data_IF_004597888907
#
_entry.id   IF_004597888907
#
_cell.length_a   1.000
_cell.length_b   1.000
_cell.length_c   1.000
_cell.angle_alpha   90.00
_cell.angle_beta   90.00
_cell.angle_gamma   90.00
#
_symmetry.space_group_name_H-M   'P 1'
#
loop_
_entity.id
_entity.type
_entity.pdbx_description
1 polymer ?
#
# COMPACT_ATOMS: atom_id res chain seq x y z
N UNK A 1 4.98 15.47 8.09
CA UNK A 1 4.62 14.73 7.48
C UNK A 1 5.92 14.09 6.02
N UNK A 2 5.53 12.68 6.27
CA UNK A 2 6.27 11.88 6.21
C UNK A 2 6.72 11.80 4.28
N UNK A 3 7.93 11.71 3.96
CA UNK A 3 8.83 11.79 2.91
C UNK A 3 7.87 10.40 1.61
N UNK A 4 8.32 10.97 0.46
CA UNK A 4 8.20 9.75 -0.17
C UNK A 4 8.75 8.11 0.53
N UNK A 5 10.81 8.88 0.64
CA UNK A 5 10.96 7.75 0.37
C UNK A 5 11.43 6.60 1.94
N UNK A 6 10.73 7.54 2.93
CA UNK A 6 10.07 7.20 4.43
C UNK A 6 8.87 6.25 3.98
N UNK A 7 7.81 6.77 3.37
CA UNK A 7 6.62 6.22 2.79
C UNK A 7 7.17 4.41 2.83
N UNK A 8 8.17 4.81 1.54
CA UNK A 8 8.46 3.26 0.40
C UNK A 8 9.05 2.35 1.69
N UNK A 9 9.69 2.95 2.47
CA UNK A 9 10.41 1.99 3.39
C UNK A 9 9.52 1.39 4.04
N UNK A 10 8.45 2.75 4.86
CA UNK A 10 7.33 2.10 5.79
C UNK A 10 6.67 1.13 5.41
N UNK A 11 6.49 0.93 3.68
CA UNK A 11 5.08 0.04 3.00
C UNK A 11 6.27 -1.20 2.46
N UNK A 12 7.52 -1.34 2.45
CA UNK A 12 8.28 -2.58 2.33
C UNK A 12 8.10 -3.39 3.69
N UNK A 13 8.54 -2.37 5.13
CA UNK A 13 8.57 -3.46 6.31
C UNK A 13 7.47 -3.78 6.48
N UNK A 14 5.67 -3.48 6.11
CA UNK A 14 4.55 -3.50 6.48
C UNK A 14 4.81 -5.09 5.37
N UNK A 15 5.03 -4.97 4.43
CA UNK A 15 4.66 -6.36 3.51
C UNK A 15 5.82 -7.21 3.97
N UNK A 16 6.80 -6.63 4.02
CA UNK A 16 7.91 -8.06 4.51
C UNK A 16 8.11 -8.62 6.16
N UNK A 17 7.48 -7.70 6.92
CA UNK A 17 7.00 -8.20 8.35
C UNK A 17 6.01 -8.56 8.66
N UNK A 18 4.81 -8.41 7.81
CA UNK A 18 3.21 -8.62 8.73
C UNK A 18 2.66 -9.41 7.05
N UNK A 19 2.35 -8.90 6.27
CA UNK A 19 1.38 -9.10 5.05
C UNK A 19 2.24 -10.54 4.45
N UNK A 20 3.33 -10.52 4.15
CA UNK A 20 3.90 -11.76 3.46
C UNK A 20 5.62 -11.84 3.87
N UNK A 21 5.75 -12.15 5.42
CA UNK A 21 6.80 -12.47 5.67
C UNK A 21 7.58 -13.86 5.51
N UNK A 22 7.20 -14.72 4.93
CA UNK A 22 7.36 -16.19 4.06
C UNK A 22 7.67 -15.62 2.93
N UNK A 23 7.38 -14.37 2.03
CA UNK A 23 7.74 -14.08 0.44
C UNK A 23 8.40 -12.78 0.66
N UNK A 24 9.25 -12.09 1.70
CA UNK A 24 9.84 -11.07 2.04
C UNK A 24 11.03 -10.54 1.34
N UNK A 25 11.73 -11.92 0.60
CA UNK A 25 12.67 -11.50 -0.39
C UNK A 25 12.49 -11.32 -1.65
N UNK A 26 10.85 -11.76 -2.06
CA UNK A 26 10.20 -11.27 -3.33
C UNK A 26 9.89 -9.89 -3.63
N UNK A 27 9.46 -9.07 -2.31
CA UNK A 27 8.46 -7.58 -2.33
C UNK A 27 9.49 -7.17 -3.02
N UNK A 28 9.23 -6.10 -4.44
CA UNK A 28 9.80 -5.56 -4.99
C UNK A 28 8.95 -3.98 -5.31
N UNK A 29 9.59 -3.02 -4.37
CA UNK A 29 8.91 -1.61 -4.01
C UNK A 29 8.71 -0.94 -5.68
N UNK A 30 7.61 -0.21 -5.73
CA UNK A 30 7.86 0.54 -7.00
C UNK A 30 7.52 2.11 -6.68
N UNK A 31 8.46 2.55 -6.42
CA UNK A 31 8.96 4.06 -5.71
C UNK A 31 7.89 4.86 -6.91
N UNK A 32 8.04 4.87 -8.39
CA UNK A 32 7.80 6.18 -9.37
C UNK A 32 6.28 6.18 -9.05
N UNK A 33 5.55 4.81 -8.68
CA UNK A 33 4.29 4.99 -8.86
C UNK A 33 3.93 5.50 -7.21
N UNK A 34 4.14 5.93 -6.65
CA UNK A 34 4.07 6.54 -5.05
C UNK A 34 3.16 7.71 -5.70
N UNK A 35 1.80 7.71 -4.93
CA UNK A 35 0.72 9.30 -4.79
C UNK A 35 0.62 9.38 -3.73
N UNK A 36 0.87 11.12 -3.53
CA UNK A 36 0.50 12.04 -2.26
C UNK A 36 -1.04 12.16 -2.13
N UNK A 37 -1.09 11.86 -1.21
CA UNK A 37 -2.91 12.43 -1.09
C UNK A 37 -2.74 12.93 0.09
N UNK A 38 -3.89 13.88 0.88
CA UNK A 38 -3.58 14.61 2.38
C UNK A 38 -4.06 13.72 3.17
N UNK A 39 -4.30 12.72 3.07
CA UNK A 39 -4.52 11.26 4.23
C UNK A 39 -3.18 10.66 4.40
N UNK A 40 -1.98 10.25 3.04
CA UNK A 40 -1.06 9.39 3.15
C UNK A 40 -0.39 9.45 1.41
N UNK A 41 0.00 8.49 1.86
CA UNK A 41 1.06 7.86 0.22
C UNK A 41 0.48 6.64 0.05
N UNK A 42 -0.34 6.39 -1.55
CA UNK A 42 -0.31 5.18 -1.94
C UNK A 42 1.06 4.91 -2.63
N UNK A 43 1.35 3.57 -1.99
CA UNK A 43 2.67 3.06 -3.08
C UNK A 43 2.31 1.33 -3.66
N UNK A 44 2.72 1.24 -4.64
CA UNK A 44 2.74 -0.06 -5.13
C UNK A 44 3.96 -0.65 -4.96
N UNK A 45 3.79 -2.16 -4.72
CA UNK A 45 4.71 -3.50 -5.03
C UNK A 45 4.35 -4.40 -5.99
N UNK A 46 5.47 -5.35 -6.28
CA UNK A 46 4.92 -6.29 -7.04
C UNK A 46 6.03 -7.13 -6.51
N UNK A 47 5.53 -8.53 -6.59
CA UNK A 47 6.86 -9.93 -6.50
C UNK A 47 7.51 -9.73 -7.54
N UNK A 48 8.70 -10.45 -7.16
CA UNK A 48 9.73 -10.75 -8.39
C UNK A 48 9.53 -11.78 -9.30
N UNK A 49 8.85 -12.50 -8.51
CA UNK A 49 8.05 -14.11 -9.81
C UNK A 49 7.36 -13.49 -10.86
N UNK A 50 6.45 -12.82 -10.43
CA UNK A 50 5.48 -12.19 -11.32
C UNK A 50 6.07 -11.24 -12.33
N UNK A 51 7.07 -10.36 -11.97
CA UNK A 51 7.71 -9.09 -12.52
C UNK A 51 8.51 -9.58 -13.69
N UNK A 52 9.48 -10.81 -13.56
CA UNK A 52 9.99 -11.82 -14.53
C UNK A 52 9.53 -12.62 -15.45
N UNK A 53 7.91 -12.89 -14.79
CA UNK A 53 7.90 -14.04 -15.67
C UNK A 53 6.40 -13.56 -16.27
N UNK A 54 5.52 -12.89 -16.05
CA UNK A 54 4.19 -12.09 -16.20
C UNK A 54 3.10 -12.90 -16.17
N UNK A 55 3.74 -14.28 -15.19
CA UNK A 55 2.98 -14.76 -14.88
C UNK A 55 1.45 -14.56 -13.66
N UNK A 56 0.02 -14.05 -13.91
CA UNK A 56 -0.71 -13.27 -13.17
C UNK A 56 -0.93 -14.26 -11.80
N UNK A 57 -0.68 -15.71 -11.94
CA UNK A 57 -1.01 -16.55 -10.52
C UNK A 57 0.01 -16.19 -9.30
N UNK A 58 1.27 -15.48 -9.92
CA UNK A 58 2.37 -14.86 -9.36
C UNK A 58 2.48 -13.48 -8.34
N UNK A 59 1.38 -12.84 -9.12
CA UNK A 59 0.99 -11.65 -8.83
C UNK A 59 0.56 -11.39 -7.38
N UNK A 60 0.74 -9.94 -6.58
CA UNK A 60 -0.29 -10.03 -5.21
C UNK A 60 -1.59 -9.43 -5.92
N UNK A 61 -2.16 -10.11 -4.73
CA UNK A 61 -3.68 -10.52 -4.98
C UNK A 61 -4.58 -8.66 -4.75
N UNK A 62 -3.62 -7.62 -3.97
CA UNK A 62 -3.35 -5.92 -4.10
C UNK A 62 -2.10 -5.93 -4.22
N UNK A 63 -2.12 -5.00 -5.39
CA UNK A 63 -0.72 -4.52 -5.38
C UNK A 63 -0.34 -2.96 -4.98
N UNK A 64 -1.22 -2.70 -3.88
CA UNK A 64 -1.03 -1.17 -3.41
C UNK A 64 -1.25 -1.22 -2.05
N UNK A 65 -0.44 -0.37 -0.99
CA UNK A 65 -0.23 -0.30 0.46
C UNK A 65 -0.06 1.55 0.81
N UNK A 66 -1.19 1.44 1.46
CA UNK A 66 -1.10 2.83 1.91
C UNK A 66 -0.63 3.06 3.33
N UNK A 67 0.42 4.72 3.28
CA UNK A 67 1.15 4.84 4.14
C UNK A 67 0.46 6.72 4.96
N UNK A 68 -0.21 6.12 6.06
CA UNK A 68 -0.59 7.32 6.63
C UNK A 68 0.65 8.58 6.51
N UNK A 69 0.07 9.52 6.51
CA UNK A 69 1.26 10.80 7.24
C UNK A 69 1.45 11.12 8.72
N UNK A 70 0.15 10.79 9.52
CA UNK A 70 0.15 11.13 10.97
C UNK A 70 1.06 9.91 11.73
N UNK A 71 1.45 8.84 11.03
CA UNK A 71 2.64 7.51 11.46
C UNK A 71 1.75 6.74 11.97
N UNK A 72 0.62 6.46 11.46
CA UNK A 72 -0.80 5.35 11.98
C UNK A 72 0.31 4.49 10.79
N UNK A 73 -0.08 2.77 11.29
CA UNK A 73 0.53 1.74 10.43
C UNK A 73 0.25 1.46 9.49
N UNK A 74 0.79 1.43 8.19
CA UNK A 74 1.10 0.86 6.77
C UNK A 74 -0.05 0.16 6.93
N UNK A 75 -0.91 -0.25 6.02
CA UNK A 75 -1.90 -1.25 5.63
C UNK A 75 -2.36 -1.23 4.19
N UNK A 76 -3.23 -2.55 4.12
CA UNK A 76 -4.00 -2.26 2.36
C UNK A 76 -5.33 -1.42 2.59
N UNK A 77 -5.42 -0.69 1.65
CA UNK A 77 -6.63 -0.06 1.67
C UNK A 77 -8.28 -0.99 0.97
N UNK A 78 -9.44 -1.48 1.06
CA UNK A 78 -10.33 -1.60 0.72
C UNK A 78 -10.20 -1.74 -1.07
N UNK A 79 -10.56 -3.28 -1.67
CA UNK A 79 -10.39 -3.44 -2.93
C UNK A 79 -11.13 -3.18 -3.66
N UNK A 80 -12.20 -3.14 -3.11
CA UNK A 80 -13.86 -3.01 -3.73
C UNK A 80 -14.27 -1.10 -3.81
N UNK A 81 -13.09 -0.77 -3.37
CA UNK A 81 -13.05 0.96 -3.60
C UNK A 81 -12.24 1.13 -4.40
N UNK A 82 -12.01 2.60 -5.33
CA UNK A 82 -11.64 3.24 -6.05
C UNK A 82 -10.74 3.87 -4.68
N UNK A 83 -9.06 3.96 -5.26
CA UNK A 83 -8.28 4.64 -4.04
C UNK A 83 -8.24 5.98 -3.67
N UNK A 84 -8.43 6.69 -4.77
CA UNK A 84 -8.41 8.10 -4.61
C UNK A 84 -9.87 8.42 -3.58
N UNK A 85 -11.06 7.83 -3.36
CA UNK A 85 -11.96 7.49 -3.03
C UNK A 85 -11.85 7.07 -1.61
N UNK A 86 -11.05 6.51 -1.35
CA UNK A 86 -11.11 5.52 0.04
C UNK A 86 -9.77 6.92 0.56
N UNK A 87 -9.24 7.26 -0.24
CA UNK A 87 -7.87 8.38 0.73
C UNK A 87 -8.95 9.39 1.03
N UNK A 88 -9.69 10.07 0.59
CA UNK A 88 -10.95 10.81 0.33
C UNK A 88 -11.69 10.81 1.70
N UNK A 89 -12.12 9.55 1.91
CA UNK A 89 -12.97 9.38 2.98
C UNK A 89 -12.04 8.97 4.49
N UNK A 90 -10.65 8.84 4.02
CA UNK A 90 -9.80 8.69 5.32
C UNK A 90 -9.39 9.88 5.71
N UNK A 91 -9.08 11.50 5.00
CA UNK A 91 -8.72 12.16 5.33
C UNK A 91 -10.21 12.95 5.87
N UNK A 92 -11.34 12.72 5.46
CA UNK A 92 -12.39 13.27 6.14
C UNK A 92 -12.78 12.68 7.46
N UNK A 93 -12.34 11.77 7.76
CA UNK A 93 -12.81 11.19 8.64
C UNK A 93 -14.37 10.17 8.69
N UNK A 94 -14.13 10.03 7.66
CA UNK A 94 -15.55 9.14 7.38
C UNK A 94 -15.50 7.63 6.65
N UNK A 95 -13.87 7.07 7.90
CA UNK A 95 -13.58 5.93 7.24
C UNK A 95 -13.21 5.25 8.27
N UNK A 96 -13.64 4.05 9.23
CA UNK A 96 -14.48 3.41 8.79
C UNK A 96 -16.17 3.76 8.79
N UNK A 97 -16.80 3.47 7.92
CA UNK A 97 -18.02 4.29 7.72
C UNK A 97 -18.77 3.65 9.38
N UNK A 98 -19.23 4.43 10.17
CA UNK A 98 -20.41 4.25 11.14
C UNK A 98 -21.47 3.19 11.17
N UNK A 99 -21.84 2.49 11.61
CA UNK A 99 -22.74 1.15 11.43
C UNK A 99 -24.16 2.19 11.41
N UNK A 100 -24.68 2.41 11.39
CA UNK A 100 -26.14 3.05 11.16
C UNK A 100 -26.95 2.40 11.92
#
# INVERSE_FOLDING_TARGET
>A
MVTKEEAVAAAAEYLKSRAYPERADSVVMLPDTAIEFPYGWSVRFDFKEHLETGDPAAAPFSSVVVVPHDGTAAHFPPTHLPMARYMEMCASGDWPPTKG
#
